data_IF_190345208259
#
_entry.id   IF_190345208259
#
_cell.length_a   1.000
_cell.length_b   1.000
_cell.length_c   1.000
_cell.angle_alpha   90.00
_cell.angle_beta   90.00
_cell.angle_gamma   90.00
#
_symmetry.space_group_name_H-M   'P 1'
#
loop_
_entity.id
_entity.type
_entity.pdbx_description
1 polymer ?
#
# COMPACT_ATOMS: atom_id res chain seq x y z
N UNK A 1 -19.88 74.38 -38.62
CA UNK A 1 -19.48 74.19 -37.51
C UNK A 1 -19.82 72.65 -37.07
N UNK A 2 -19.09 71.90 -37.12
CA UNK A 2 -18.38 71.46 -35.66
C UNK A 2 -19.39 69.86 -34.60
N UNK A 3 -18.58 69.30 -34.22
CA UNK A 3 -17.58 68.61 -34.00
C UNK A 3 -17.90 66.86 -34.11
N UNK A 4 -16.55 66.15 -34.68
CA UNK A 4 -16.93 64.77 -34.48
C UNK A 4 -16.61 64.34 -32.82
N UNK A 5 -17.39 63.26 -32.52
CA UNK A 5 -16.25 62.24 -31.68
C UNK A 5 -16.99 60.72 -31.47
N UNK A 6 -17.14 59.81 -31.45
CA UNK A 6 -17.30 58.79 -30.53
C UNK A 6 -16.20 57.49 -30.86
N UNK A 7 -15.11 57.97 -31.25
CA UNK A 7 -14.11 56.82 -31.88
C UNK A 7 -13.77 56.89 -30.64
N UNK A 8 -13.22 57.03 -29.17
CA UNK A 8 -12.01 57.21 -28.43
C UNK A 8 -11.86 56.45 -27.45
N UNK A 9 -13.45 55.87 -26.86
CA UNK A 9 -13.80 54.57 -26.08
C UNK A 9 -13.29 53.45 -26.13
N UNK A 10 -13.24 52.90 -27.48
CA UNK A 10 -13.11 51.88 -28.11
C UNK A 10 -11.73 51.52 -27.93
N UNK A 11 -10.79 52.16 -28.46
CA UNK A 11 -9.62 52.25 -28.71
C UNK A 11 -8.49 52.13 -27.20
N UNK A 12 -9.09 52.72 -26.34
CA UNK A 12 -8.80 52.11 -24.72
C UNK A 12 -8.80 51.23 -24.06
N UNK A 13 -10.11 50.23 -24.44
CA UNK A 13 -10.53 49.23 -24.43
C UNK A 13 -9.98 48.14 -25.13
N UNK A 14 -9.28 47.79 -26.37
CA UNK A 14 -8.54 47.28 -26.89
C UNK A 14 -7.15 47.45 -26.54
N UNK A 15 -6.48 48.67 -26.01
CA UNK A 15 -5.25 48.48 -25.54
C UNK A 15 -5.37 48.11 -24.39
N UNK A 16 -6.25 48.09 -23.53
CA UNK A 16 -6.31 47.59 -22.28
C UNK A 16 -6.28 45.69 -22.69
N UNK A 17 -7.12 45.91 -23.43
CA UNK A 17 -7.20 43.76 -24.26
C UNK A 17 -5.52 43.65 -24.54
N UNK A 18 -5.52 44.28 -25.56
CA UNK A 18 -3.67 43.78 -25.98
C UNK A 18 -3.00 43.54 -25.10
N UNK A 19 -2.82 44.89 -23.35
CA UNK A 19 -1.74 44.61 -22.56
C UNK A 19 -2.30 43.49 -21.68
N UNK A 20 -3.52 42.91 -21.99
CA UNK A 20 -3.56 41.38 -20.68
C UNK A 20 -3.70 40.41 -21.14
N UNK A 21 -3.85 40.46 -23.21
CA UNK A 21 -3.20 39.16 -23.58
C UNK A 21 -1.56 38.92 -24.15
N UNK A 22 -0.93 40.19 -24.46
CA UNK A 22 0.29 40.65 -23.84
C UNK A 22 0.94 39.72 -22.26
N UNK A 23 0.46 40.04 -21.50
CA UNK A 23 0.97 39.29 -19.93
C UNK A 23 0.60 37.57 -19.78
N UNK A 24 -0.49 37.45 -20.32
CA UNK A 24 -0.97 36.40 -20.55
C UNK A 24 -0.01 35.24 -21.27
N UNK A 25 0.33 36.12 -22.75
CA UNK A 25 1.52 35.09 -23.71
C UNK A 25 2.35 34.84 -23.33
N UNK A 26 2.91 35.76 -22.33
CA UNK A 26 4.16 36.00 -21.74
C UNK A 26 4.73 34.81 -20.72
N UNK A 27 3.45 35.07 -19.70
CA UNK A 27 3.01 33.77 -18.65
C UNK A 27 2.69 32.17 -19.64
N UNK A 28 2.11 32.57 -20.58
CA UNK A 28 1.94 31.09 -20.84
C UNK A 28 2.99 30.26 -21.84
N UNK A 29 3.79 31.29 -22.23
CA UNK A 29 5.19 31.10 -22.46
C UNK A 29 6.56 30.71 -21.94
N UNK A 30 6.63 31.39 -20.48
CA UNK A 30 7.25 30.82 -19.31
C UNK A 30 7.09 29.46 -18.57
N UNK A 31 5.49 29.06 -18.69
CA UNK A 31 4.96 28.20 -18.32
C UNK A 31 5.23 26.51 -19.12
N UNK A 32 5.09 26.94 -20.75
CA UNK A 32 6.16 25.88 -21.60
C UNK A 32 7.62 25.97 -21.38
N UNK A 33 8.26 26.90 -21.16
CA UNK A 33 9.95 26.20 -20.94
C UNK A 33 10.09 25.91 -19.75
N UNK A 34 9.38 26.76 -18.64
CA UNK A 34 9.42 25.42 -17.34
C UNK A 34 9.15 24.33 -17.45
N UNK A 35 7.78 23.44 -18.26
CA UNK A 35 8.03 22.31 -18.05
C UNK A 35 8.35 21.46 -19.29
N UNK A 36 9.49 22.60 -20.09
CA UNK A 36 10.25 22.05 -21.36
C UNK A 36 11.86 21.57 -20.28
N UNK A 37 11.47 22.27 -19.47
CA UNK A 37 13.03 22.13 -18.79
C UNK A 37 13.12 21.58 -17.46
N UNK A 38 11.78 21.43 -17.06
CA UNK A 38 11.61 19.80 -16.08
C UNK A 38 11.36 18.38 -16.75
N UNK A 39 10.90 18.70 -18.15
CA UNK A 39 11.08 17.36 -18.97
C UNK A 39 12.36 16.71 -19.34
N UNK A 40 12.93 17.84 -19.53
CA UNK A 40 14.80 17.63 -19.43
C UNK A 40 15.38 17.65 -18.06
N UNK A 41 14.73 17.70 -17.12
CA UNK A 41 15.40 17.15 -15.50
C UNK A 41 14.92 15.86 -15.25
N UNK A 42 13.76 15.70 -16.04
CA UNK A 42 13.35 14.25 -15.47
C UNK A 42 13.97 13.40 -16.60
N UNK A 43 14.26 13.59 -17.15
CA UNK A 43 14.91 12.64 -18.41
C UNK A 43 16.36 12.53 -18.12
N UNK A 44 17.22 13.25 -17.14
CA UNK A 44 18.27 13.69 -16.71
C UNK A 44 18.18 12.34 -15.16
N UNK A 45 17.64 12.94 -14.64
CA UNK A 45 17.65 11.70 -13.70
C UNK A 45 17.17 10.15 -14.02
N UNK A 46 16.25 10.07 -15.42
CA UNK A 46 15.78 8.38 -15.35
C UNK A 46 17.31 7.98 -16.21
N UNK A 47 18.16 8.75 -16.90
CA UNK A 47 19.49 8.19 -17.32
C UNK A 47 19.82 7.86 -16.46
N UNK A 48 20.34 8.62 -15.40
CA UNK A 48 21.65 8.65 -14.47
C UNK A 48 20.64 7.12 -13.48
N UNK A 49 19.44 7.39 -12.88
CA UNK A 49 19.02 5.96 -12.23
C UNK A 49 19.38 4.82 -13.21
N UNK A 50 19.10 4.92 -14.20
CA UNK A 50 20.12 3.49 -15.63
C UNK A 50 20.69 3.42 -15.45
N UNK A 51 21.77 4.42 -15.51
CA UNK A 51 23.70 4.24 -15.21
C UNK A 51 23.70 3.40 -13.77
N UNK A 52 23.11 3.57 -12.58
CA UNK A 52 23.40 3.12 -11.13
C UNK A 52 22.70 2.01 -10.89
N UNK A 53 21.49 1.45 -11.99
CA UNK A 53 20.71 -0.06 -12.19
C UNK A 53 22.01 -0.92 -12.99
N UNK A 54 22.20 -0.28 -13.72
CA UNK A 54 22.96 -1.49 -14.72
C UNK A 54 24.77 -1.21 -13.73
N UNK A 55 25.04 -0.29 -12.92
CA UNK A 55 26.10 -0.50 -12.09
C UNK A 55 26.18 -1.41 -10.82
N UNK A 56 24.71 -1.36 -10.68
CA UNK A 56 24.36 -2.44 -8.97
C UNK A 56 24.46 -3.62 -9.76
N UNK A 57 23.91 -3.90 -11.26
CA UNK A 57 23.72 -5.38 -11.74
C UNK A 57 25.19 -5.69 -11.67
N UNK A 58 26.17 -4.83 -12.20
CA UNK A 58 27.51 -5.52 -12.81
C UNK A 58 28.08 -5.62 -11.32
N UNK A 59 28.06 -5.16 -10.33
CA UNK A 59 28.57 -5.40 -9.15
C UNK A 59 28.30 -6.68 -7.99
N UNK A 60 26.97 -6.52 -8.24
CA UNK A 60 26.25 -8.25 -7.74
C UNK A 60 27.21 -9.00 -8.36
N UNK A 61 26.86 -8.74 -10.25
CA UNK A 61 27.26 -10.11 -10.89
C UNK A 61 28.77 -10.38 -10.40
N UNK A 62 29.89 -9.32 -10.44
CA UNK A 62 31.13 -9.55 -9.76
C UNK A 62 31.11 -10.42 -8.62
N UNK A 63 30.57 -9.91 -7.77
CA UNK A 63 30.15 -10.20 -6.12
C UNK A 63 30.01 -11.69 -6.00
N UNK A 64 28.91 -12.48 -6.66
CA UNK A 64 28.39 -13.87 -7.06
C UNK A 64 29.46 -14.76 -7.79
N UNK A 65 30.60 -14.18 -8.28
CA UNK A 65 31.93 -15.08 -8.74
C UNK A 65 32.72 -15.01 -7.62
N UNK A 66 32.91 -14.49 -6.63
CA UNK A 66 33.74 -14.87 -5.91
C UNK A 66 33.41 -15.51 -4.60
N UNK A 67 31.70 -15.70 -4.24
CA UNK A 67 31.34 -16.24 -3.46
C UNK A 67 31.13 -18.05 -3.72
N UNK A 68 31.82 -18.89 -3.19
CA UNK A 68 31.41 -20.54 -3.22
C UNK A 68 30.45 -20.73 -2.73
N UNK A 69 29.40 -20.84 -3.43
CA UNK A 69 27.85 -21.37 -3.27
C UNK A 69 27.42 -21.76 -3.70
N UNK A 70 26.64 -23.10 -3.19
CA UNK A 70 26.47 -23.93 -4.26
C UNK A 70 24.86 -24.03 -5.00
N UNK A 71 25.34 -24.79 -6.12
CA UNK A 71 23.57 -24.58 -6.56
C UNK A 71 22.30 -24.46 -6.61
N UNK A 72 21.99 -24.92 -5.51
CA UNK A 72 20.68 -24.73 -4.89
C UNK A 72 20.73 -23.49 -4.02
N UNK A 73 21.83 -22.70 -3.57
CA UNK A 73 21.74 -21.17 -3.19
C UNK A 73 21.79 -20.35 -4.41
N UNK A 74 22.47 -20.70 -5.62
CA UNK A 74 22.40 -20.21 -6.86
C UNK A 74 20.69 -19.87 -7.55
N UNK A 75 20.29 -20.84 -7.46
CA UNK A 75 18.40 -20.65 -7.75
C UNK A 75 17.72 -19.89 -7.05
N UNK A 76 18.20 -19.62 -5.08
CA UNK A 76 17.25 -18.80 -4.34
C UNK A 76 18.13 -17.74 -4.52
N UNK A 77 19.21 -17.36 -4.97
CA UNK A 77 19.70 -15.85 -4.96
C UNK A 77 19.19 -15.49 -6.56
N UNK A 78 18.67 -16.61 -7.44
CA UNK A 78 18.45 -15.83 -8.74
C UNK A 78 16.61 -15.30 -8.26
N UNK A 79 16.35 -16.13 -8.04
CA UNK A 79 14.48 -15.88 -7.43
C UNK A 79 14.29 -14.51 -6.49
N UNK A 80 15.76 -14.38 -6.00
CA UNK A 80 15.73 -13.15 -5.14
C UNK A 80 16.11 -12.13 -6.19
N UNK A 81 17.13 -12.39 -7.28
CA UNK A 81 17.41 -11.37 -8.17
C UNK A 81 15.90 -10.90 -8.69
N UNK A 82 15.52 -11.85 -9.10
CA UNK A 82 14.12 -11.62 -10.00
C UNK A 82 13.02 -11.47 -9.22
N UNK A 83 12.72 -10.91 -7.77
CA UNK A 83 11.94 -10.50 -7.03
C UNK A 83 12.22 -8.65 -7.13
N UNK A 84 14.05 -8.72 -7.12
CA UNK A 84 14.48 -7.33 -7.58
C UNK A 84 14.69 -6.68 -8.44
N UNK A 85 14.06 -7.57 -9.40
CA UNK A 85 13.65 -6.97 -11.03
C UNK A 85 12.43 -6.91 -11.13
N UNK A 86 11.24 -7.18 -10.38
CA UNK A 86 10.07 -6.58 -10.50
C UNK A 86 9.43 -5.70 -9.34
N UNK A 87 11.10 -4.75 -8.77
CA UNK A 87 10.78 -3.69 -7.91
C UNK A 87 11.80 -2.76 -8.48
N UNK A 88 11.51 -1.50 -8.31
CA UNK A 88 12.31 -0.31 -9.13
C UNK A 88 13.34 -0.50 -8.63
N UNK A 89 14.28 -0.05 -9.22
CA UNK A 89 16.12 -0.17 -8.59
C UNK A 89 16.47 0.76 -7.77
N UNK A 90 17.68 0.64 -6.84
CA UNK A 90 18.46 1.36 -6.20
C UNK A 90 18.79 0.63 -4.96
N UNK A 91 18.43 -0.75 -4.25
CA UNK A 91 18.92 -0.84 -2.43
C UNK A 91 18.82 -2.30 -2.49
N UNK A 92 20.05 -2.46 -2.34
CA UNK A 92 20.86 -4.22 -2.08
C UNK A 92 20.14 -4.25 -0.27
N UNK A 93 19.87 -4.76 0.60
CA UNK A 93 19.78 -5.43 1.77
C UNK A 93 20.73 -5.97 1.99
N UNK A 94 21.48 -5.58 2.94
CA UNK A 94 22.97 -5.56 3.62
C UNK A 94 21.96 -6.71 4.69
N UNK A 95 22.07 -7.92 4.34
CA UNK A 95 22.26 -9.02 5.15
C UNK A 95 23.29 -10.10 4.59
N UNK A 96 24.12 -9.94 4.04
CA UNK A 96 24.79 -11.24 3.02
C UNK A 96 26.48 -10.74 3.74
N UNK A 97 26.33 -9.61 5.10
CA UNK A 97 27.34 -9.58 5.21
C UNK A 97 27.43 -9.42 6.53
N UNK A 98 27.99 -10.34 7.57
CA UNK A 98 28.14 -10.74 8.83
C UNK A 98 28.71 -11.70 8.60
N UNK A 99 29.92 -12.09 9.12
CA UNK A 99 31.17 -12.75 9.68
C UNK A 99 31.03 -14.36 9.53
N UNK A 100 31.36 -15.08 8.47
CA UNK A 100 32.10 -16.25 8.67
C UNK A 100 33.77 -16.19 9.19
N UNK A 101 34.06 -16.72 10.75
CA UNK A 101 35.35 -16.25 11.14
C UNK A 101 36.15 -17.87 10.82
N UNK A 102 37.32 -17.87 9.70
CA UNK A 102 38.17 -19.06 9.79
C UNK A 102 38.90 -19.26 10.59
N UNK A 103 38.69 -20.72 11.01
CA UNK A 103 39.94 -21.41 11.74
C UNK A 103 39.85 -23.13 11.48
N UNK A 104 40.55 -23.51 10.00
CA UNK A 104 41.33 -24.57 9.67
C UNK A 104 41.91 -25.52 10.47
N UNK A 105 41.47 -26.76 10.69
CA UNK A 105 42.35 -27.55 11.06
C UNK A 105 43.62 -27.60 10.57
N UNK A 106 44.62 -28.58 11.26
CA UNK A 106 45.56 -29.77 10.39
C UNK A 106 45.73 -31.02 11.95
N UNK A 107 46.18 -31.83 11.12
CA UNK A 107 46.48 -33.23 12.00
C UNK A 107 47.74 -33.55 12.73
N UNK A 108 47.28 -34.67 13.46
CA UNK A 108 48.44 -35.55 14.27
C UNK A 108 49.09 -35.34 15.67
N UNK A 109 49.32 -36.48 16.00
CA UNK A 109 50.02 -37.29 17.18
C UNK A 109 49.85 -36.63 18.52
N UNK A 110 49.39 -37.81 19.20
CA UNK A 110 50.24 -38.21 20.78
C UNK A 110 49.02 -38.84 21.65
N UNK A 111 49.93 -39.73 21.90
CA UNK A 111 49.34 -41.33 22.75
C UNK A 111 48.52 -40.94 24.03
N UNK A 112 47.19 -41.95 24.09
CA UNK A 112 47.21 -42.86 25.17
C UNK A 112 46.31 -42.93 25.83
N UNK A 113 45.04 -44.06 25.51
CA UNK A 113 45.02 -45.81 26.16
C UNK A 113 44.36 -46.11 27.14
N UNK A 114 43.22 -46.89 26.59
CA UNK A 114 42.54 -48.33 27.51
C UNK A 114 41.40 -47.19 28.15
N UNK A 115 39.99 -47.46 27.99
CA UNK A 115 39.99 -49.45 27.86
C UNK A 115 38.42 -49.42 27.91
N UNK A 116 37.83 -50.73 26.75
CA UNK A 116 36.68 -51.47 27.23
C UNK A 116 35.11 -50.85 27.34
N UNK A 117 34.73 -51.56 26.07
CA UNK A 117 33.70 -52.49 25.83
C UNK A 117 32.98 -53.48 26.43
N UNK A 118 31.90 -53.74 26.74
CA UNK A 118 31.24 -54.51 26.15
C UNK A 118 29.89 -54.34 25.92
N UNK A 119 28.52 -54.17 25.48
CA UNK A 119 28.12 -55.39 24.75
C UNK A 119 26.62 -55.84 26.26
N UNK A 120 25.75 -56.53 26.09
CA UNK A 120 25.09 -56.40 24.93
C UNK A 120 23.46 -57.09 25.28
N UNK A 121 22.26 -57.12 24.69
CA UNK A 121 20.77 -57.84 24.24
C UNK A 121 20.50 -58.56 25.45
N UNK A 122 19.00 -58.45 25.87
CA UNK A 122 17.88 -59.01 25.21
C UNK A 122 16.21 -58.82 25.46
N UNK A 123 15.21 -58.68 24.63
CA UNK A 123 13.84 -59.36 24.36
C UNK A 123 13.52 -59.52 25.87
N UNK A 124 12.26 -59.66 26.17
CA UNK A 124 10.40 -59.41 25.13
C UNK A 124 9.41 -59.57 26.40
N UNK A 125 8.07 -59.19 25.11
CA UNK A 125 7.08 -59.82 25.85
C UNK A 125 6.16 -58.76 26.86
N UNK A 126 4.94 -58.53 27.31
CA UNK A 126 3.96 -58.96 26.27
C UNK A 126 2.95 -58.04 26.88
N UNK A 127 1.79 -57.63 25.52
CA UNK A 127 0.29 -57.31 25.75
C UNK A 127 -0.36 -56.28 26.51
N UNK A 128 -1.49 -55.58 26.54
CA UNK A 128 -2.63 -55.34 26.53
C UNK A 128 -3.31 -54.27 27.41
N UNK A 129 -4.31 -53.87 26.97
CA UNK A 129 -5.59 -52.94 27.31
C UNK A 129 -5.65 -51.64 27.36
N UNK A 130 -6.49 -50.81 26.22
CA UNK A 130 -7.28 -49.49 26.48
C UNK A 130 -8.29 -50.08 27.71
N UNK A 131 -8.65 -49.00 28.25
CA UNK A 131 -9.78 -48.28 27.77
C UNK A 131 -9.95 -46.49 28.31
N UNK A 132 -10.22 -45.55 27.44
CA UNK A 132 -11.18 -44.23 27.94
C UNK A 132 -10.44 -43.69 28.76
N UNK A 133 -10.17 -42.52 29.09
CA UNK A 133 -11.06 -40.58 29.39
C UNK A 133 -9.99 -39.81 28.44
N UNK A 134 -11.10 -38.91 28.03
CA UNK A 134 -11.03 -37.48 27.79
C UNK A 134 -10.11 -37.10 28.27
N UNK A 135 -9.02 -36.23 27.64
CA UNK A 135 -8.22 -35.17 27.94
C UNK A 135 -8.21 -34.19 26.69
N UNK A 136 -8.67 -33.73 26.12
CA UNK A 136 -8.21 -32.71 24.87
C UNK A 136 -7.90 -31.71 25.78
N UNK A 137 -6.84 -31.13 25.26
CA UNK A 137 -5.70 -30.19 25.59
C UNK A 137 -6.78 -28.84 25.04
N UNK A 138 -7.27 -28.17 26.27
CA UNK A 138 -7.75 -26.47 25.91
C UNK A 138 -7.12 -25.64 25.16
N UNK A 139 -7.79 -25.21 23.88
CA UNK A 139 -7.24 -24.50 22.92
C UNK A 139 -7.30 -23.10 23.45
N UNK A 140 -5.19 -23.13 23.09
CA UNK A 140 -5.28 -21.14 23.87
C UNK A 140 -5.72 -20.43 23.18
N UNK A 141 -6.55 -19.37 23.95
CA UNK A 141 -7.36 -18.29 23.24
C UNK A 141 -5.97 -17.61 22.32
N UNK A 142 -6.60 -17.39 20.81
CA UNK A 142 -5.94 -16.53 19.94
C UNK A 142 -5.38 -15.30 20.67
N UNK A 143 -4.00 -15.44 20.72
CA UNK A 143 -3.55 -13.79 20.49
C UNK A 143 -3.92 -12.71 19.49
N UNK A 144 -4.46 -11.75 20.81
CA UNK A 144 -4.99 -10.86 20.17
C UNK A 144 -3.67 -10.48 19.09
N UNK A 145 -3.82 -10.33 17.54
CA UNK A 145 -2.73 -9.95 16.12
C UNK A 145 -2.43 -8.70 16.69
N UNK A 146 -1.81 -8.09 17.06
CA UNK A 146 -1.19 -6.65 17.12
C UNK A 146 -1.87 -6.08 16.07
N UNK A 147 -2.35 -4.70 15.99
CA UNK A 147 -2.57 -4.20 14.54
C UNK A 147 -1.68 -2.97 14.56
N UNK A 148 -0.35 -3.05 13.32
CA UNK A 148 0.64 -2.67 13.01
C UNK A 148 0.57 -1.44 12.27
N UNK A 149 0.30 -0.35 12.31
CA UNK A 149 0.80 1.13 11.49
C UNK A 149 2.05 0.79 10.78
N UNK A 150 1.59 1.36 9.73
CA UNK A 150 2.93 0.87 8.44
C UNK A 150 3.51 2.85 8.57
N UNK A 151 4.75 2.73 8.80
CA UNK A 151 4.91 4.58 8.66
C UNK A 151 4.68 5.37 7.30
N UNK A 152 4.24 6.40 7.72
CA UNK A 152 4.07 7.24 6.27
C UNK A 152 4.91 8.29 6.63
N UNK A 153 4.99 9.52 5.69
CA UNK A 153 5.28 10.31 5.57
C UNK A 153 4.15 11.37 5.37
N UNK A 154 4.41 12.42 6.06
CA UNK A 154 3.74 13.53 6.04
C UNK A 154 4.44 15.04 6.02
N UNK A 155 3.53 16.16 5.34
CA UNK A 155 3.91 17.30 5.40
C UNK A 155 4.52 18.27 6.88
N UNK A 156 4.31 19.56 6.40
CA UNK A 156 4.74 20.14 7.53
C UNK A 156 3.38 20.45 8.67
N UNK A 157 2.60 20.17 7.99
CA UNK A 157 0.88 20.50 9.56
C UNK A 157 0.94 18.99 9.64
N UNK A 158 1.50 17.85 9.57
CA UNK A 158 1.22 16.40 10.05
C UNK A 158 0.17 16.02 9.17
N UNK A 159 0.16 16.49 8.03
CA UNK A 159 -0.69 15.80 7.14
C UNK A 159 -0.44 14.66 6.27
N UNK A 160 -0.53 12.99 6.57
CA UNK A 160 0.09 12.03 5.17
C UNK A 160 -0.34 12.78 3.82
N UNK A 161 1.11 12.37 2.98
CA UNK A 161 0.56 12.51 2.03
C UNK A 161 -0.46 11.54 0.71
N UNK A 162 -1.50 12.38 -0.02
CA UNK A 162 -1.83 11.62 -0.94
C UNK A 162 -1.85 11.28 -2.29
N UNK A 163 -2.23 10.26 -2.78
CA UNK A 163 -2.29 8.88 -2.47
C UNK A 163 -1.47 7.94 -1.76
N UNK A 164 -2.39 7.04 -0.52
CA UNK A 164 -1.38 6.17 0.29
C UNK A 164 -1.54 4.76 -0.79
N UNK A 165 -0.35 4.85 -1.02
CA UNK A 165 -0.62 3.50 -1.47
C UNK A 165 0.32 1.85 -0.45
N UNK A 166 0.02 0.61 -0.41
CA UNK A 166 -0.47 -0.36 0.53
C UNK A 166 -0.70 -1.75 -0.70
N UNK A 167 1.00 -1.95 -1.50
CA UNK A 167 0.56 -3.13 -1.95
C UNK A 167 -0.42 -3.09 -3.37
N UNK A 168 -1.31 -3.67 -3.08
CA UNK A 168 -2.36 -3.76 -4.31
C UNK A 168 -3.64 -2.32 -4.24
N UNK A 169 -3.54 -1.38 -2.84
CA UNK A 169 -4.19 -0.98 -2.45
C UNK A 169 -3.87 0.25 -2.56
N UNK A 170 -4.55 1.73 -3.06
CA UNK A 170 -3.94 2.73 -3.12
C UNK A 170 -5.45 3.70 -2.80
N UNK A 171 -5.12 4.60 -1.42
CA UNK A 171 -6.04 5.27 -0.69
C UNK A 171 -6.12 6.40 -1.62
N UNK A 172 -7.10 6.90 -2.43
CA UNK A 172 -6.57 8.95 -2.57
C UNK A 172 -7.50 9.57 -1.81
N UNK A 173 -8.36 9.57 -1.08
CA UNK A 173 -9.84 10.07 -0.40
C UNK A 173 -9.66 9.30 1.17
N UNK A 174 -10.15 9.62 2.17
CA UNK A 174 -10.37 9.14 3.52
C UNK A 174 -11.67 9.58 3.80
N UNK A 175 -12.29 10.57 3.05
CA UNK A 175 -13.88 10.68 3.59
C UNK A 175 -14.01 11.85 4.26
N UNK A 176 -15.27 12.64 4.76
CA UNK A 176 -15.28 13.04 5.90
C UNK A 176 -16.38 11.72 6.98
N UNK A 177 -16.46 12.27 8.08
CA UNK A 177 -17.05 10.96 9.07
C UNK A 177 -18.70 12.15 9.35
N UNK A 178 -19.85 11.47 9.74
CA UNK A 178 -21.44 11.78 9.80
C UNK A 178 -21.49 11.07 10.88
N UNK A 179 -20.62 11.85 12.13
CA UNK A 179 -20.94 11.33 13.50
C UNK A 179 -22.60 11.76 13.76
N UNK A 180 -23.61 12.46 13.17
CA UNK A 180 -24.80 12.66 13.11
C UNK A 180 -25.44 11.49 12.94
N UNK A 181 -25.49 10.81 12.34
CA UNK A 181 -25.81 9.72 11.68
C UNK A 181 -25.41 8.27 12.07
N UNK A 182 -26.31 7.86 12.72
CA UNK A 182 -26.07 6.24 13.30
C UNK A 182 -25.60 5.21 12.53
N UNK A 183 -25.89 5.03 11.27
CA UNK A 183 -25.87 4.32 10.51
C UNK A 183 -24.19 4.31 10.02
N UNK A 184 -23.52 5.24 9.76
CA UNK A 184 -22.51 5.49 9.39
C UNK A 184 -21.18 4.82 10.39
N UNK A 185 -21.68 3.88 11.47
CA UNK A 185 -20.60 3.98 12.14
C UNK A 185 -21.31 2.43 12.43
N UNK A 186 -20.31 1.40 13.35
CA UNK A 186 -20.10 0.28 13.87
C UNK A 186 -19.29 -0.20 15.39
N UNK A 187 -19.23 -0.69 16.07
CA UNK A 187 -18.43 -0.90 16.97
C UNK A 187 -16.74 -1.09 16.78
N UNK A 188 -17.04 -1.55 15.45
CA UNK A 188 -15.73 -2.04 14.54
C UNK A 188 -15.13 -0.87 13.61
N UNK A 189 -15.96 -0.38 12.76
CA UNK A 189 -15.68 0.52 11.49
C UNK A 189 -16.51 2.11 11.34
N UNK A 190 -15.35 2.95 11.27
CA UNK A 190 -16.15 4.19 10.60
C UNK A 190 -15.98 4.08 9.05
N UNK A 191 -17.19 4.91 8.51
CA UNK A 191 -17.63 5.00 6.87
C UNK A 191 -17.99 6.05 6.73
N UNK A 192 -16.60 6.80 6.38
CA UNK A 192 -16.83 8.61 5.74
C UNK A 192 -17.28 8.52 4.64
N UNK A 193 -18.16 9.50 4.07
CA UNK A 193 -18.46 9.57 2.88
C UNK A 193 -17.57 10.49 2.10
N UNK A 194 -17.38 10.02 1.05
CA UNK A 194 -16.27 10.39 -0.03
C UNK A 194 -14.94 9.95 0.17
N UNK A 195 -14.83 8.81 1.05
CA UNK A 195 -13.65 7.87 1.22
C UNK A 195 -13.67 7.21 -0.11
N UNK A 196 -11.99 7.43 -1.23
CA UNK A 196 -12.32 7.18 -2.11
C UNK A 196 -11.03 5.71 -2.02
N UNK A 197 -10.43 4.53 -2.84
CA UNK A 197 -9.55 4.16 -3.03
C UNK A 197 -9.25 3.18 -4.68
N UNK A 198 -8.17 2.79 -5.19
CA UNK A 198 -8.35 1.88 -5.83
C UNK A 198 -7.47 0.95 -5.59
N UNK A 199 -8.27 -0.47 -6.15
CA UNK A 199 -7.74 -1.68 -5.68
C UNK A 199 -6.96 -2.61 -7.14
N UNK A 200 -5.61 -3.23 -7.61
CA UNK A 200 -5.44 -4.12 -8.42
C UNK A 200 -5.70 -5.51 -7.98
N UNK A 201 -6.89 -6.10 -9.28
CA UNK A 201 -7.42 -6.89 -9.01
C UNK A 201 -7.69 -7.59 -9.86
N UNK A 202 -7.70 -8.84 -9.86
CA UNK A 202 -8.54 -9.77 -11.38
C UNK A 202 -9.51 -9.09 -12.46
N UNK A 203 -9.63 -8.94 -13.16
CA UNK A 203 -10.83 -8.22 -14.05
C UNK A 203 -12.13 -9.39 -13.68
N UNK A 204 -13.51 -9.22 -13.68
CA UNK A 204 -14.57 -9.43 -14.33
C UNK A 204 -15.19 -10.30 -15.32
N UNK A 205 -14.17 -9.98 -16.36
CA UNK A 205 -14.64 -10.12 -17.96
C UNK A 205 -13.31 -10.73 -18.53
N UNK A 206 -12.09 -10.52 -17.86
CA UNK A 206 -10.71 -11.30 -18.65
C UNK A 206 -9.76 -12.14 -17.32
N UNK A 207 -10.63 -12.76 -16.40
CA UNK A 207 -10.09 -13.07 -15.04
C UNK A 207 -8.07 -13.64 -15.11
N UNK A 208 -7.73 -13.13 -16.58
CA UNK A 208 -6.42 -13.58 -16.59
C UNK A 208 -5.19 -12.35 -16.70
N UNK A 209 -6.24 -10.77 -16.87
CA UNK A 209 -5.98 -9.39 -16.79
C UNK A 209 -6.51 -9.24 -15.32
N UNK A 210 -5.06 -8.20 -14.73
CA UNK A 210 -5.74 -6.80 -13.48
C UNK A 210 -5.43 -5.99 -14.01
N UNK A 211 -7.19 -5.30 -13.51
CA UNK A 211 -6.90 -4.13 -13.64
C UNK A 211 -7.38 -3.13 -11.92
N UNK A 212 -7.83 -1.63 -12.03
CA UNK A 212 -7.71 -1.63 -11.03
C UNK A 212 -9.46 -1.02 -10.88
N UNK A 213 -9.81 -1.88 -9.32
CA UNK A 213 -11.49 -1.32 -9.68
C UNK A 213 -11.65 -0.58 -8.28
N UNK A 214 -12.13 1.29 -8.78
CA UNK A 214 -12.56 2.15 -7.68
C UNK A 214 -13.34 1.75 -6.72
N UNK A 215 -13.25 2.25 -5.72
CA UNK A 215 -14.46 1.78 -4.38
C UNK A 215 -14.36 3.34 -4.19
N UNK A 216 -16.01 3.56 -3.50
CA UNK A 216 -16.24 4.42 -3.26
C UNK A 216 -17.45 4.22 -1.97
N UNK A 217 -17.12 5.12 -0.89
CA UNK A 217 -18.06 5.04 0.58
C UNK A 217 -19.25 6.37 0.26
N UNK A 218 -20.22 6.29 -0.35
CA UNK A 218 -21.14 7.61 -0.81
C UNK A 218 -22.44 7.81 0.49
N UNK A 219 -22.86 8.61 0.49
CA UNK A 219 -24.24 9.23 1.14
C UNK A 219 -25.26 8.28 0.74
N UNK A 220 -25.52 7.41 1.31
CA UNK A 220 -26.78 6.58 1.14
C UNK A 220 -28.30 7.27 1.57
N UNK A 221 -28.03 8.57 2.89
CA UNK A 221 -29.16 8.75 3.02
C UNK A 221 -29.13 8.35 4.40
N UNK A 222 -29.78 7.20 5.57
CA UNK A 222 -29.40 7.11 6.50
C UNK A 222 -28.62 6.20 6.76
N UNK A 223 -27.76 5.53 5.81
CA UNK A 223 -26.32 4.32 5.79
C UNK A 223 -26.33 4.56 4.58
N UNK A 224 -23.98 3.90 4.92
CA UNK A 224 -23.35 4.52 3.42
C UNK A 224 -23.99 3.92 2.56
N UNK A 225 -23.42 3.85 1.46
CA UNK A 225 -23.73 3.07 0.40
C UNK A 225 -22.34 3.11 -0.49
N UNK A 226 -22.06 1.83 -0.58
CA UNK A 226 -20.46 1.06 -0.81
C UNK A 226 -20.82 1.19 -2.69
N UNK A 227 -19.70 1.34 -3.25
CA UNK A 227 -19.76 1.48 -4.95
C UNK A 227 -18.61 0.92 -4.92
N UNK A 228 -18.42 -0.50 -5.94
CA UNK A 228 -16.94 -0.52 -6.94
C UNK A 228 -17.58 -0.64 -8.32
N UNK A 229 -16.71 0.47 -9.04
CA UNK A 229 -16.43 0.26 -10.47
C UNK A 229 -15.53 0.19 -11.00
N UNK A 230 -15.36 -1.14 -11.93
CA UNK A 230 -14.34 -1.73 -12.61
C UNK A 230 -13.86 -0.86 -13.98
N UNK A 231 -12.28 -0.69 -14.05
CA UNK A 231 -11.66 0.25 -14.99
C UNK A 231 -12.14 -0.55 -16.31
N UNK A 232 -12.73 -1.58 -16.55
CA UNK A 232 -12.90 -1.79 -17.78
C UNK A 232 -14.61 -2.18 -18.17
N UNK A 233 -15.28 -1.61 -17.09
CA UNK A 233 -15.99 -1.39 -16.96
C UNK A 233 -17.11 -0.58 -16.20
N UNK A 234 -17.25 0.83 -17.02
CA UNK A 234 -16.96 2.08 -16.12
C UNK A 234 -18.21 1.98 -16.06
N UNK A 235 -19.29 1.67 -17.01
CA UNK A 235 -20.96 2.31 -16.99
C UNK A 235 -21.32 0.98 -16.27
N UNK A 236 -20.93 -0.21 -15.51
CA UNK A 236 -21.28 -1.26 -14.94
C UNK A 236 -21.13 -0.80 -13.43
N UNK A 237 -21.52 0.00 -12.44
CA UNK A 237 -20.89 0.02 -11.12
C UNK A 237 -21.66 -0.73 -10.39
N UNK A 238 -21.40 -1.53 -9.04
CA UNK A 238 -21.80 -2.36 -8.46
C UNK A 238 -21.94 -1.54 -7.28
N UNK A 239 -23.18 -1.37 -6.86
CA UNK A 239 -23.77 -0.86 -5.25
C UNK A 239 -24.37 -1.82 -4.27
N UNK A 240 -24.29 -1.35 -3.24
CA UNK A 240 -24.40 -2.37 -2.40
C UNK A 240 -24.54 -1.63 -0.58
N UNK A 241 -25.25 -2.05 0.45
CA UNK A 241 -25.56 -1.26 1.51
C UNK A 241 -24.07 -1.29 2.86
N UNK A 242 -23.60 -2.71 2.10
CA UNK A 242 -22.45 -3.07 2.96
C UNK A 242 -21.19 -3.22 1.62
N UNK A 243 -19.59 -3.06 2.23
CA UNK A 243 -18.22 -3.24 1.50
C UNK A 243 -18.50 -4.77 0.97
N UNK A 244 -18.84 -5.83 2.08
CA UNK A 244 -18.74 -7.19 1.64
C UNK A 244 -20.04 -7.40 0.63
N UNK A 245 -21.06 -7.28 0.90
CA UNK A 245 -22.08 -7.33 -0.49
C UNK A 245 -21.51 -6.73 -2.14
N UNK A 246 -21.27 -5.85 -2.39
CA UNK A 246 -20.40 -5.15 -3.27
C UNK A 246 -19.08 -6.31 -3.33
N UNK A 247 -18.18 -6.80 -2.68
CA UNK A 247 -17.42 -7.69 -2.91
C UNK A 247 -17.75 -9.26 -3.09
N UNK A 248 -19.04 -9.49 -2.72
CA UNK A 248 -19.49 -10.46 -3.38
C UNK A 248 -19.67 -11.03 -4.78
N UNK A 249 -20.45 -9.58 -4.99
CA UNK A 249 -20.66 -9.40 -6.36
C UNK A 249 -19.79 -9.36 -7.48
N UNK A 250 -18.18 -8.89 -7.13
CA UNK A 250 -17.09 -9.27 -7.77
C UNK A 250 -16.51 -10.54 -8.08
N UNK A 251 -16.40 -11.34 -6.87
CA UNK A 251 -16.03 -12.16 -6.61
C UNK A 251 -16.78 -13.95 -7.13
N UNK A 252 -18.54 -13.43 -7.38
CA UNK A 252 -19.33 -13.80 -8.07
C UNK A 252 -19.37 -13.92 -9.70
N UNK A 253 -19.14 -12.95 -10.15
CA UNK A 253 -18.45 -12.29 -12.12
C UNK A 253 -17.56 -12.88 -12.10
N UNK A 254 -16.35 -12.83 -11.44
CA UNK A 254 -14.94 -13.68 -11.28
C UNK A 254 -15.05 -15.01 -11.40
N UNK A 255 -15.65 -15.56 -10.60
CA UNK A 255 -15.52 -17.13 -10.61
C UNK A 255 -16.85 -17.83 -11.94
N UNK A 256 -18.16 -16.64 -12.18
CA UNK A 256 -18.35 -17.21 -13.89
C UNK A 256 -17.69 -17.35 -15.13
N UNK A 257 -16.71 -15.89 -14.78
CA UNK A 257 -15.75 -15.80 -15.76
C UNK A 257 -14.59 -16.86 -15.92
N UNK A 258 -14.38 -17.08 -15.07
CA UNK A 258 -13.45 -18.62 -14.61
C UNK A 258 -14.09 -20.12 -14.89
N UNK A 259 -14.98 -20.32 -15.35
CA UNK A 259 -15.93 -21.27 -15.36
C UNK A 259 -16.22 -22.03 -13.86
N UNK A 260 -15.86 -21.50 -13.00
CA UNK A 260 -16.25 -21.79 -11.47
C UNK A 260 -17.31 -21.53 -10.84
N UNK A 261 -18.17 -22.53 -10.64
CA UNK A 261 -19.40 -22.47 -10.02
C UNK A 261 -18.82 -22.33 -8.39
N UNK A 262 -17.39 -21.94 -8.15
CA UNK A 262 -17.35 -22.15 -6.45
C UNK A 262 -17.80 -20.93 -5.58
N UNK A 263 -18.60 -20.55 -4.58
CA UNK A 263 -18.35 -19.59 -3.35
C UNK A 263 -17.25 -19.20 -2.50
N UNK A 264 -16.14 -18.53 -3.25
CA UNK A 264 -15.24 -17.97 -2.96
C UNK A 264 -15.90 -16.62 -1.46
N UNK A 265 -15.34 -16.57 -0.29
CA UNK A 265 -15.49 -15.71 0.75
C UNK A 265 -14.81 -14.99 0.46
N UNK A 266 -15.03 -13.25 0.63
CA UNK A 266 -13.79 -12.79 0.66
C UNK A 266 -14.37 -11.29 1.93
N UNK A 267 -13.35 -10.61 2.50
CA UNK A 267 -13.54 -9.52 3.04
C UNK A 267 -14.08 -8.15 2.35
N UNK A 268 -15.23 -7.73 2.13
CA UNK A 268 -15.11 -5.96 1.95
C UNK A 268 -14.47 -5.35 1.95
N UNK A 269 -14.86 -5.08 3.22
CA UNK A 269 -13.79 -4.00 3.98
C UNK A 269 -12.00 -3.68 4.01
N UNK A 270 -11.47 -5.05 3.91
CA UNK A 270 -10.33 -5.40 3.43
C UNK A 270 -9.93 -4.95 1.45
N UNK A 271 -11.30 -5.39 0.69
CA UNK A 271 -11.13 -4.90 -0.77
C UNK A 271 -11.24 -3.11 -0.82
N UNK A 272 -12.08 -3.29 -0.15
CA UNK A 272 -12.24 -1.03 0.46
C UNK A 272 -10.76 -0.95 0.63
N UNK A 273 -10.01 -1.22 1.58
CA UNK A 273 -9.04 -1.16 2.36
C UNK A 273 -9.03 0.05 3.89
N UNK A 274 -10.10 -0.04 4.15
CA UNK A 274 -10.65 0.55 5.06
C UNK A 274 -10.74 0.03 6.39
N UNK A 275 -10.44 -1.72 6.52
CA UNK A 275 -9.65 -2.33 7.48
C UNK A 275 -8.27 -2.68 7.25
N UNK A 276 -7.68 -1.73 6.71
CA UNK A 276 -6.44 -1.78 7.05
C UNK A 276 -5.70 -1.19 7.70
N UNK A 277 -4.97 -1.68 8.49
CA UNK A 277 -4.74 -0.87 9.86
C UNK A 277 -4.14 0.18 10.14
N UNK A 278 -3.03 0.72 8.82
CA UNK A 278 -2.49 2.28 8.50
C UNK A 278 -4.19 3.02 8.34
N UNK A 279 -4.84 2.50 7.74
CA UNK A 279 -6.18 3.29 6.97
C UNK A 279 -7.33 3.49 8.09
N UNK A 280 -7.29 2.30 8.68
CA UNK A 280 -8.39 2.24 9.73
C UNK A 280 -7.71 3.60 11.16
N UNK A 281 -6.29 3.72 10.83
CA UNK A 281 -6.04 4.48 12.05
C UNK A 281 -5.84 5.65 12.15
N UNK A 282 -5.50 6.11 10.16
CA UNK A 282 -5.88 7.53 10.36
C UNK A 282 -7.74 8.32 9.65
N UNK A 283 -8.72 6.88 9.80
CA UNK A 283 -10.11 7.30 10.13
C UNK A 283 -10.52 7.02 11.35
N UNK A 284 -9.80 6.75 12.26
CA UNK A 284 -9.94 7.03 13.24
C UNK A 284 -9.51 8.21 14.33
N UNK A 285 -8.57 8.76 13.18
CA UNK A 285 -7.93 10.16 13.70
C UNK A 285 -8.47 11.39 12.72
N UNK A 286 -9.58 11.25 12.03
CA UNK A 286 -10.73 12.09 11.11
C UNK A 286 -10.97 12.79 12.24
N UNK A 287 -11.40 14.48 12.11
CA UNK A 287 -12.50 14.79 13.03
C UNK A 287 -13.94 14.36 12.94
N UNK A 288 -14.55 13.93 14.28
CA UNK A 288 -16.16 13.80 14.26
C UNK A 288 -15.67 12.42 14.64
N UNK A 289 -14.45 11.42 14.81
CA UNK A 289 -14.32 9.93 15.03
C UNK A 289 -15.02 9.96 16.47
N UNK A 290 -14.45 10.54 17.50
CA UNK A 290 -14.79 10.85 18.67
C UNK A 290 -16.22 10.61 19.14
N UNK A 291 -16.86 11.12 18.55
CA UNK A 291 -18.47 11.67 18.20
C UNK A 291 -19.52 10.62 17.67
N UNK A 292 -18.78 9.25 17.27
CA UNK A 292 -19.42 8.16 16.79
C UNK A 292 -19.86 7.39 18.25
N UNK A 293 -21.00 7.19 18.55
CA UNK A 293 -21.03 6.66 19.87
C UNK A 293 -21.14 5.15 19.52
N UNK A 294 -21.53 4.84 18.73
CA UNK A 294 -21.02 2.89 18.55
C UNK A 294 -19.65 2.98 18.69
N UNK A 295 -18.64 3.33 17.87
CA UNK A 295 -17.30 3.17 17.55
C UNK A 295 -16.70 2.99 18.81
N UNK A 296 -15.88 2.01 18.76
CA UNK A 296 -14.71 1.19 19.89
C UNK A 296 -13.49 1.47 19.45
N UNK A 297 -12.65 2.39 20.05
CA UNK A 297 -11.46 3.08 19.25
C UNK A 297 -10.67 1.76 19.25
N UNK A 298 -9.76 1.33 18.54
CA UNK A 298 -8.61 0.74 18.48
C UNK A 298 -7.22 0.93 18.99
N UNK A 299 -6.77 0.06 19.38
CA UNK A 299 -4.85 0.56 19.50
C UNK A 299 -4.24 -0.14 18.68
N UNK A 300 -3.39 0.50 17.92
CA UNK A 300 -2.59 0.61 16.93
C UNK A 300 -0.76 0.33 17.60
N UNK A 301 -0.09 -0.70 17.01
CA UNK A 301 1.29 -0.32 17.59
C UNK A 301 1.77 0.10 16.30
N UNK A 302 2.65 1.37 16.19
CA UNK A 302 3.57 1.68 15.44
C UNK A 302 5.17 1.01 15.23
N UNK A 303 5.43 0.68 13.90
CA UNK A 303 6.54 -0.24 13.15
C UNK A 303 7.38 0.83 13.78
N UNK A 304 8.71 -0.10 14.57
CA UNK A 304 10.14 0.69 14.67
C UNK A 304 10.80 1.77 13.12
N UNK A 305 11.34 2.70 13.26
CA UNK A 305 12.05 3.49 12.70
C UNK A 305 12.98 3.14 12.49
N UNK A 306 13.76 2.58 11.97
CA UNK A 306 15.13 1.90 12.27
C UNK A 306 16.24 3.39 12.00
N UNK A 307 17.48 3.25 12.87
CA UNK A 307 17.84 4.48 13.22
C UNK A 307 18.37 5.36 12.10
N UNK A 308 18.27 4.71 10.85
CA UNK A 308 18.96 5.43 9.64
C UNK A 308 18.38 6.42 9.10
N UNK A 309 16.95 7.26 9.58
CA UNK A 309 16.33 7.55 9.12
C UNK A 309 15.49 8.79 9.96
N UNK A 310 16.38 9.73 10.41
CA UNK A 310 15.88 10.95 11.16
C UNK A 310 15.03 11.59 10.61
N UNK A 311 13.86 11.42 9.60
CA UNK A 311 12.56 12.15 9.37
C UNK A 311 11.91 12.52 10.04
N UNK A 312 11.57 13.55 10.81
CA UNK A 312 11.17 14.34 11.87
C UNK A 312 9.19 14.02 11.57
N UNK A 313 9.35 13.67 10.12
CA UNK A 313 7.94 14.09 9.43
C UNK A 313 7.16 12.60 9.01
N UNK A 314 7.23 11.53 10.25
CA UNK A 314 6.83 10.09 10.13
C UNK A 314 6.00 9.62 10.83
N UNK A 315 4.93 9.08 10.60
CA UNK A 315 3.97 8.83 11.47
C UNK A 315 4.33 7.80 12.96
N UNK A 316 4.64 8.30 13.77
CA UNK A 316 4.49 7.52 15.31
C UNK A 316 3.65 8.11 16.19
N UNK A 317 4.11 7.19 17.30
CA UNK A 317 3.34 7.29 18.68
C UNK A 317 3.23 8.84 19.67
N UNK A 318 4.44 9.43 19.03
CA UNK A 318 4.94 11.08 19.68
C UNK A 318 4.33 11.99 18.69
N UNK A 319 4.19 11.43 17.67
CA UNK A 319 3.80 12.55 16.01
C UNK A 319 2.64 11.99 15.17
N UNK A 320 1.45 12.40 16.08
CA UNK A 320 -0.10 12.12 15.50
C UNK A 320 -0.12 12.42 14.24
N UNK A 321 -0.83 11.96 13.07
CA UNK A 321 -1.59 12.84 11.91
C UNK A 321 -2.58 13.90 12.78
N UNK A 322 -2.62 14.59 11.81
CA UNK A 322 -3.36 16.24 11.81
C UNK A 322 -4.46 16.29 10.98
N UNK A 323 -5.36 15.71 11.29
CA UNK A 323 -6.44 15.24 10.03
C UNK A 323 -7.42 16.29 9.92
N UNK A 324 -7.49 17.74 10.80
CA UNK A 324 -8.20 18.96 11.02
C UNK A 324 -7.32 19.74 9.74
N UNK A 325 -6.07 19.36 9.95
CA UNK A 325 -5.86 20.53 8.19
C UNK A 325 -5.54 19.54 6.88
N UNK A 326 -6.41 18.51 7.24
CA UNK A 326 -6.55 17.57 5.87
C UNK A 326 -7.44 18.16 4.90
N UNK A 327 -6.49 19.44 3.97
CA UNK A 327 -7.13 19.82 3.00
C UNK A 327 -7.89 18.73 1.75
N UNK A 328 -9.44 18.71 1.37
CA UNK A 328 -9.48 17.80 0.39
C UNK A 328 -9.62 18.19 -0.71
N UNK A 329 -9.40 19.84 -1.07
CA UNK A 329 -9.70 20.63 -2.19
C UNK A 329 -8.34 20.83 -3.42
N UNK A 330 -7.48 19.96 -2.77
CA UNK A 330 -6.14 20.06 -3.87
C UNK A 330 -6.14 18.48 -4.38
N UNK A 331 -6.82 17.15 -3.44
CA UNK A 331 -6.60 16.18 -3.98
C UNK A 331 -7.02 15.59 -5.36
N UNK A 332 -6.37 14.91 -6.03
CA UNK A 332 -6.49 14.63 -7.86
C UNK A 332 -7.04 13.49 -7.68
N UNK A 333 -8.11 13.49 -7.00
CA UNK A 333 -9.08 11.82 -7.63
C UNK A 333 -9.10 10.89 -9.35
N UNK A 334 -8.94 9.88 -8.82
CA UNK A 334 -8.95 9.15 -10.29
C UNK A 334 -10.15 9.56 -11.10
N UNK A 335 -10.52 9.94 -12.01
CA UNK A 335 -11.68 10.31 -13.34
C UNK A 335 -11.71 9.03 -13.93
N UNK A 336 -12.65 8.52 -13.34
CA UNK A 336 -13.16 7.26 -14.02
C UNK A 336 -13.75 7.99 -15.20
N UNK A 337 -14.17 8.38 -15.95
CA UNK A 337 -14.39 8.92 -17.18
C UNK A 337 -13.56 9.24 -18.07
N UNK A 338 -12.13 9.25 -18.00
CA UNK A 338 -11.04 9.74 -18.54
C UNK A 338 -10.28 8.51 -19.18
N UNK A 339 -11.12 7.42 -18.93
CA UNK A 339 -9.93 6.05 -19.16
C UNK A 339 -10.69 4.87 -19.85
#
# INVERSE_FOLDING_TARGET
MGKKTPKVKNVAEQRKYKERYQILRRQVKHQVFMNAALSDEVTHMESQFMLLKNERKFLLKKLFKHLPMTESQCLESTKALNALESSHPGQIPHSILSSVQPTVSPAKKGNNAVSESPATSSKKHQQQQDPSSANKPKRKKPGSVKKKVQPLHMNDENVPFFPITIGTLTVHDLGEILSDKAGFHSERYLWPVGFCSTRLYPSMVDPDRKILYFCYIKDGGNEPLFEIIAEDQPDQPISASTATACHCIVLKRLNKARGKETTNTGSGPEFFGFSHPTIQYLIQCLTGADQCEKYVRSAFEFSPITATSTSSNMIREGNLPNMKAFDRTNLELPNIQSI
#
